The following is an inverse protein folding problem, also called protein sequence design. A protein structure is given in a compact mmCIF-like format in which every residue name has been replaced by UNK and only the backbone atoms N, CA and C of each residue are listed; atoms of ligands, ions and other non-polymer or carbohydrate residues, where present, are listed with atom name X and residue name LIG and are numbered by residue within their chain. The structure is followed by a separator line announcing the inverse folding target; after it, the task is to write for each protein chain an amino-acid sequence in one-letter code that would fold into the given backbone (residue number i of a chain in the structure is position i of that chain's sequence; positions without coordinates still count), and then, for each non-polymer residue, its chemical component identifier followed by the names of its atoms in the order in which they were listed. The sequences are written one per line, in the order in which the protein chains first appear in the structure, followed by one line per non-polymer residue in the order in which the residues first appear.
data_IF_176702651625
#
_entry.id   IF_176702651625
#
_cell.length_a   1.000
_cell.length_b   1.000
_cell.length_c   1.000
_cell.angle_alpha   90.00
_cell.angle_beta   90.00
_cell.angle_gamma   90.00
#
_symmetry.space_group_name_H-M   'P 1'
#
loop_
_entity.id
_entity.type
_entity.pdbx_description
1 polymer ?
#
# COMPACT_ATOMS: atom_id res chain seq x y z
N UNK A 1 16.94 1.06 1.40
CA UNK A 1 17.01 2.34 1.48
C UNK A 1 15.12 2.63 2.42
N UNK A 2 15.30 3.93 2.76
CA UNK A 2 14.09 4.25 3.71
C UNK A 2 12.59 4.52 2.68
N UNK A 3 11.41 4.36 3.38
CA UNK A 3 10.01 4.49 2.74
C UNK A 3 9.91 6.24 3.58
N UNK A 4 9.76 7.13 2.60
CA UNK A 4 9.40 8.54 3.52
C UNK A 4 7.71 8.27 3.96
N UNK A 5 7.39 8.45 4.96
CA UNK A 5 6.26 7.94 5.49
C UNK A 5 5.70 9.75 6.22
N UNK A 6 5.05 10.66 5.29
CA UNK A 6 4.28 11.99 6.01
C UNK A 6 2.37 11.30 6.20
N UNK A 7 2.00 12.85 6.47
CA UNK A 7 0.49 12.90 6.69
C UNK A 7 0.35 14.68 6.56
N UNK A 8 -1.07 14.61 5.45
CA UNK A 8 -1.19 15.63 4.98
C UNK A 8 -3.08 15.87 5.83
N UNK A 9 -3.53 17.25 6.04
CA UNK A 9 -4.81 17.22 6.56
C UNK A 9 -5.83 18.00 5.86
N UNK A 10 -4.87 17.33 4.21
CA UNK A 10 -5.92 18.00 3.18
C UNK A 10 -6.38 17.15 2.41
N UNK A 11 -7.02 16.47 1.10
CA UNK A 11 -6.87 15.73 0.06
C UNK A 11 -5.59 15.76 -0.63
N UNK A 12 -5.07 16.70 -0.93
CA UNK A 12 -3.74 16.74 -1.22
C UNK A 12 -2.80 17.20 -0.98
N UNK A 13 -1.20 16.65 -1.32
CA UNK A 13 -0.18 16.98 -0.98
C UNK A 13 1.18 17.22 -1.61
N UNK A 14 2.31 17.64 -1.23
CA UNK A 14 3.28 18.09 -1.84
C UNK A 14 4.05 17.03 -2.25
N UNK A 15 4.57 16.59 -3.43
CA UNK A 15 5.70 15.87 -3.86
C UNK A 15 7.19 16.32 -3.07
N UNK A 16 7.88 15.07 -2.77
CA UNK A 16 8.98 15.95 -1.61
C UNK A 16 10.32 16.20 -3.03
N UNK A 17 10.08 15.49 -3.70
CA UNK A 17 11.38 15.78 -4.38
C UNK A 17 10.96 16.93 -5.64
N UNK A 18 10.08 17.25 -6.20
CA UNK A 18 9.59 18.46 -6.74
C UNK A 18 9.15 19.28 -6.48
N UNK A 19 8.27 19.61 -5.41
CA UNK A 19 7.76 20.23 -4.58
C UNK A 19 6.31 20.54 -5.48
N UNK A 20 5.70 19.84 -6.44
CA UNK A 20 4.66 19.52 -6.90
C UNK A 20 3.02 19.01 -6.15
N UNK A 21 2.65 20.01 -5.97
CA UNK A 21 0.58 19.43 -5.06
C UNK A 21 0.33 18.70 -6.20
N UNK A 22 0.29 17.45 -5.33
CA UNK A 22 -0.52 16.19 -6.03
C UNK A 22 -2.00 15.93 -5.13
N UNK A 23 -3.02 16.37 -6.11
CA UNK A 23 -4.80 15.81 -5.08
C UNK A 23 -4.98 14.31 -5.59
N UNK A 24 -5.48 13.58 -4.39
CA UNK A 24 -5.87 12.46 -4.63
C UNK A 24 -7.69 12.75 -3.82
N UNK A 25 -8.48 12.37 -5.00
CA UNK A 25 -9.60 12.56 -4.97
C UNK A 25 -10.74 11.23 -4.29
N UNK A 26 -9.84 10.35 -3.80
CA UNK A 26 -10.35 8.89 -3.59
C UNK A 26 -9.64 8.25 -3.01
N UNK A 27 -9.17 8.43 -1.72
CA UNK A 27 -8.54 7.72 -0.53
C UNK A 27 -9.33 6.98 0.04
N UNK A 28 -8.88 5.83 0.51
CA UNK A 28 -9.74 4.96 1.21
C UNK A 28 -8.68 4.24 2.66
N UNK A 29 -9.84 3.89 3.75
CA UNK A 29 -8.99 3.88 5.10
C UNK A 29 -8.29 2.51 5.16
N UNK A 30 -8.68 1.61 3.92
CA UNK A 30 -8.32 -0.07 4.04
C UNK A 30 -7.71 -0.25 2.80
N UNK A 31 -7.52 0.73 2.10
CA UNK A 31 -7.33 0.38 0.82
C UNK A 31 -6.23 1.19 -0.01
N UNK A 32 -5.23 1.12 -0.19
CA UNK A 32 -3.60 1.99 -0.63
C UNK A 32 -3.85 2.39 -1.91
N UNK A 33 -4.43 3.72 -2.32
CA UNK A 33 -3.85 4.33 -3.53
C UNK A 33 -2.58 4.74 -3.93
N UNK A 34 -2.50 4.03 -5.27
CA UNK A 34 -1.02 4.36 -5.27
C UNK A 34 -1.46 5.60 -6.40
N UNK A 35 -0.26 6.84 -6.06
CA UNK A 35 -0.46 7.78 -6.99
C UNK A 35 1.16 7.74 -7.38
N UNK A 36 1.48 8.59 -8.42
CA UNK A 36 2.59 8.93 -9.15
C UNK A 36 2.84 10.54 -9.19
N UNK A 37 4.06 11.11 -9.05
CA UNK A 37 3.83 12.20 -9.54
C UNK A 37 4.34 12.46 -10.70
N UNK A 38 3.29 13.22 -11.51
CA UNK A 38 3.51 13.91 -13.28
C UNK A 38 4.68 14.41 -13.58
N UNK A 39 5.41 14.76 -12.63
CA UNK A 39 6.85 16.05 -12.98
C UNK A 39 7.88 15.31 -12.62
N UNK A 40 8.65 14.13 -11.45
CA UNK A 40 9.35 13.58 -11.42
C UNK A 40 9.39 12.01 -11.40
N UNK A 41 8.39 11.06 -11.88
CA UNK A 41 8.25 10.11 -11.32
C UNK A 41 7.94 9.35 -10.16
N UNK A 42 8.00 10.05 -8.69
CA UNK A 42 8.02 9.52 -7.69
C UNK A 42 6.77 9.04 -7.33
N UNK A 43 6.90 7.88 -6.73
CA UNK A 43 6.03 6.93 -6.28
C UNK A 43 5.21 7.24 -5.08
N UNK A 44 4.35 7.26 -4.77
CA UNK A 44 3.57 7.64 -3.74
C UNK A 44 2.27 6.31 -2.66
N UNK A 45 2.09 5.56 -2.09
CA UNK A 45 1.00 5.18 -1.65
C UNK A 45 0.44 5.85 -0.78
N UNK A 46 -1.20 6.13 -0.67
CA UNK A 46 -2.05 6.68 0.21
C UNK A 46 -3.00 6.37 0.47
N UNK A 47 -3.52 6.22 1.70
CA UNK A 47 -4.67 5.70 2.63
C UNK A 47 -5.30 7.15 3.46
N UNK A 48 -6.33 7.01 3.44
CA UNK A 48 -7.36 7.86 4.58
C UNK A 48 -7.08 7.94 6.07
N UNK A 49 -6.52 8.78 6.56
CA UNK A 49 -6.53 8.63 8.17
C UNK A 49 -7.48 8.11 8.90
N UNK A 50 -7.01 6.75 9.71
CA UNK A 50 -8.29 6.45 10.52
C UNK A 50 -8.54 7.46 11.43
N UNK A 51 -7.97 8.15 11.82
CA UNK A 51 -8.62 9.62 13.10
C UNK A 51 -8.31 10.54 12.80
N UNK A 52 -9.67 11.26 11.89
CA UNK A 52 -9.40 12.84 11.24
C UNK A 52 -9.45 12.83 9.95
N UNK A 53 -9.44 14.21 9.37
CA UNK A 53 -9.49 14.48 8.49
C UNK A 53 -8.14 14.27 7.52
N UNK A 54 -8.05 13.94 6.49
CA UNK A 54 -6.79 13.82 5.67
C UNK A 54 -6.40 12.94 5.36
N UNK A 55 -4.75 12.46 5.17
CA UNK A 55 -4.32 11.49 4.43
C UNK A 55 -2.87 10.96 5.24
N UNK A 56 -2.42 10.01 4.69
CA UNK A 56 -1.61 9.18 5.02
C UNK A 56 -0.61 8.93 3.72
N UNK A 57 0.70 8.97 3.85
CA UNK A 57 1.22 9.01 2.70
C UNK A 57 2.64 8.65 2.64
N UNK A 58 2.91 7.43 1.84
CA UNK A 58 4.17 6.62 1.64
C UNK A 58 4.54 6.72 0.77
N UNK A 59 6.09 7.49 0.46
CA UNK A 59 6.89 7.57 -0.73
C UNK A 59 7.76 6.33 -0.86
N UNK A 60 7.53 5.64 -1.95
CA UNK A 60 8.26 4.71 -2.46
C UNK A 60 9.34 4.95 -3.01
N UNK A 61 10.57 5.45 -2.85
CA UNK A 61 12.32 5.49 -3.38
C UNK A 61 12.33 4.43 -4.15
N UNK A 62 12.51 4.65 -5.65
CA UNK A 62 12.56 3.38 -6.67
C UNK A 62 13.79 1.95 -6.16
N UNK A 63 13.53 1.67 -5.10
CA UNK A 63 14.97 0.49 -4.63
C UNK A 63 13.95 -0.68 -4.59
N UNK A 64 12.45 -0.78 -4.27
CA UNK A 64 11.85 -2.25 -3.95
C UNK A 64 11.14 -2.12 -5.38
N UNK A 65 11.16 -2.67 -6.28
CA UNK A 65 10.94 -3.47 -7.42
C UNK A 65 10.36 -4.97 -6.28
N UNK A 66 9.21 -5.15 -5.76
CA UNK A 66 8.62 -6.18 -5.73
C UNK A 66 7.13 -6.35 -6.00
N UNK A 67 6.56 -7.56 -6.75
CA UNK A 67 5.22 -7.79 -7.48
C UNK A 67 4.54 -8.53 -6.60
N UNK A 68 4.49 -8.16 -5.33
CA UNK A 68 3.48 -8.90 -4.62
C UNK A 68 1.93 -8.28 -4.71
N UNK A 69 1.10 -8.30 -5.80
CA UNK A 69 0.05 -8.68 -5.73
C UNK A 69 -0.48 -9.80 -6.88
N UNK A 70 -0.67 -10.79 -6.28
CA UNK A 70 -1.16 -12.21 -6.73
C UNK A 70 -0.90 -13.61 -5.41
N UNK A 71 -1.77 -12.89 -4.63
CA UNK A 71 -1.95 -14.22 -3.77
C UNK A 71 -3.38 -13.87 -3.27
N UNK A 72 -4.33 -15.07 -2.21
CA UNK A 72 -5.58 -14.98 -2.08
C UNK A 72 -6.00 -15.58 -3.54
N UNK A 73 -5.87 -17.06 -3.35
CA UNK A 73 -6.98 -17.96 -3.84
C UNK A 73 -7.08 -19.58 -3.00
N UNK A 74 -7.82 -19.04 -1.85
CA UNK A 74 -8.86 -20.66 -1.53
C UNK A 74 -8.04 -21.81 -0.90
N UNK A 75 -8.03 -21.48 0.76
CA UNK A 75 -7.77 -22.84 1.64
C UNK A 75 -8.89 -24.19 1.04
N UNK A 76 -8.85 -25.42 1.46
CA UNK A 76 -9.47 -26.13 2.38
C UNK A 76 -9.26 -27.66 2.78
N UNK A 77 -9.56 -27.81 4.25
CA UNK A 77 -9.13 -28.88 5.02
C UNK A 77 -10.05 -29.26 5.19
N UNK A 78 -10.26 -30.91 5.99
CA UNK A 78 -9.29 -31.65 6.66
C UNK A 78 -10.06 -33.30 6.31
N UNK A 79 -9.42 -34.13 5.62
CA UNK A 79 -9.76 -35.57 6.07
C UNK A 79 -8.34 -36.00 6.07
N UNK A 80 -8.15 -36.95 6.81
CA UNK A 80 -8.34 -38.52 8.34
C UNK A 80 -8.53 -39.77 7.01
N UNK A 81 -8.28 -40.66 7.01
CA UNK A 81 -7.52 -41.07 8.38
C UNK A 81 -6.30 -42.38 7.89
N UNK A 82 -5.72 -42.59 9.02
CA UNK A 82 -4.89 -43.17 9.32
C UNK A 82 -5.59 -44.87 9.73
N UNK A 83 -5.26 -46.09 9.05
CA UNK A 83 -5.18 -46.93 9.29
C UNK A 83 -3.63 -47.81 9.72
N UNK A 84 -2.82 -47.97 10.75
CA UNK A 84 -2.25 -49.09 11.40
C UNK A 84 -0.99 -49.83 11.03
N UNK A 85 -0.46 -49.93 11.89
CA UNK A 85 0.96 -51.55 11.69
C UNK A 85 0.12 -52.50 11.92
N UNK A 86 0.17 -53.75 11.29
CA UNK A 86 1.91 -54.63 12.00
C UNK A 86 2.48 -55.53 11.17
N UNK A 87 3.65 -56.25 11.10
CA UNK A 87 4.04 -57.09 10.79
C UNK A 87 4.62 -58.21 9.33
#
# INVERSE_FOLDING_TARGET
MENIQFKSDSDSFECRECEKKISVAKASISDPRPVSCEKCGTEYEVLKRKSGPGLEIMMRTASETDAESAEEAELEEEDEENPEEEK
#
